data_IF_265253908021
#
_entry.id   IF_265253908021
#
_cell.length_a   1.000
_cell.length_b   1.000
_cell.length_c   1.000
_cell.angle_alpha   90.00
_cell.angle_beta   90.00
_cell.angle_gamma   90.00
#
_symmetry.space_group_name_H-M   'P 1'
#
loop_
_entity.id
_entity.type
_entity.pdbx_description
1 polymer ?
#
# COMPACT_ATOMS: atom_id res chain seq x y z
N UNK A 1 0.41 1.09 0.25
CA UNK A 1 1.63 1.79 -0.88
C UNK A 1 2.85 1.01 -0.66
N UNK A 2 3.52 -0.17 -1.99
CA UNK A 2 4.82 -1.23 -1.54
C UNK A 2 5.52 0.20 -1.55
N UNK A 3 6.94 0.58 -1.55
CA UNK A 3 8.09 1.52 -1.63
C UNK A 3 8.46 0.38 -2.94
N UNK A 4 8.82 1.28 -4.32
CA UNK A 4 9.69 0.42 -5.37
C UNK A 4 11.19 0.95 -5.61
N UNK A 5 11.09 1.67 -4.66
CA UNK A 5 12.50 3.09 -4.70
C UNK A 5 12.39 4.28 -5.44
N UNK A 6 13.35 5.02 -5.39
CA UNK A 6 13.22 6.19 -6.15
C UNK A 6 12.13 7.45 -5.98
N UNK A 7 11.53 7.48 -4.83
CA UNK A 7 10.39 8.08 -4.61
C UNK A 7 8.93 7.69 -5.39
N UNK A 8 9.19 6.39 -6.09
CA UNK A 8 7.80 5.66 -6.57
C UNK A 8 7.04 4.75 -5.46
N UNK A 9 5.96 5.21 -5.78
CA UNK A 9 4.64 4.20 -4.92
C UNK A 9 3.53 3.48 -5.63
N UNK A 10 3.67 2.19 -5.26
CA UNK A 10 3.01 1.22 -5.94
C UNK A 10 1.55 1.52 -4.84
N UNK A 11 0.38 1.70 -5.82
CA UNK A 11 -0.90 0.99 -4.35
C UNK A 11 -1.02 -0.29 -4.64
N UNK A 12 -1.26 -1.08 -3.69
CA UNK A 12 -1.32 -2.88 -3.56
C UNK A 12 -2.80 -3.20 -2.31
N UNK A 13 -3.63 -3.92 -3.16
CA UNK A 13 -4.65 -4.66 -2.53
C UNK A 13 -3.77 -5.65 -1.80
N UNK A 14 -4.21 -5.97 -0.40
CA UNK A 14 -3.76 -6.90 0.17
C UNK A 14 -5.14 -7.69 1.13
N UNK A 15 -4.82 -8.68 1.52
CA UNK A 15 -6.20 -9.61 2.14
C UNK A 15 -5.87 -9.35 3.50
N UNK A 16 -6.13 -9.09 4.70
CA UNK A 16 -5.38 -8.66 5.93
C UNK A 16 -6.67 -10.57 6.73
N UNK A 17 -6.03 -10.76 7.55
CA UNK A 17 -6.27 -11.68 8.54
C UNK A 17 -7.11 -10.89 10.00
N UNK A 18 -6.48 -12.38 10.69
CA UNK A 18 -6.79 -12.10 12.34
C UNK A 18 -5.69 -10.83 12.99
N UNK A 19 -6.46 -9.92 13.54
CA UNK A 19 -5.87 -8.77 14.19
C UNK A 19 -4.93 -9.72 15.58
N UNK A 20 -3.79 -9.44 15.82
CA UNK A 20 -2.70 -9.98 16.82
C UNK A 20 -2.25 -9.03 17.74
N UNK A 21 -2.66 -8.55 18.44
CA UNK A 21 -2.07 -7.54 19.50
C UNK A 21 -2.31 -6.07 18.97
N UNK A 22 -1.33 -5.14 17.95
CA UNK A 22 -1.18 -4.49 17.51
C UNK A 22 -1.31 -4.43 15.91
N UNK A 23 -1.16 -5.31 15.87
CA UNK A 23 -0.56 -5.99 14.40
C UNK A 23 -1.59 -6.80 13.71
N UNK A 24 -2.01 -6.76 12.49
CA UNK A 24 -2.68 -7.49 11.21
C UNK A 24 -1.65 -8.68 10.79
N UNK A 25 -2.40 -9.65 10.30
CA UNK A 25 -1.80 -10.97 9.84
C UNK A 25 -2.57 -10.69 8.04
N UNK A 26 -0.96 -10.53 7.56
CA UNK A 26 -1.32 -9.98 5.59
C UNK A 26 -1.62 -11.50 5.51
N UNK A 27 -2.35 -11.79 4.68
CA UNK A 27 -2.63 -12.97 4.02
C UNK A 27 -2.53 -13.48 3.14
N UNK A 28 -2.62 -11.94 1.39
CA UNK A 28 -1.98 -12.14 0.20
C UNK A 28 -2.14 -10.69 -0.08
N UNK A 29 -1.42 -10.50 -1.38
CA UNK A 29 -0.97 -9.21 -1.77
C UNK A 29 0.00 -8.67 -1.20
N UNK A 30 1.52 -8.97 -0.42
CA UNK A 30 2.20 -8.66 -0.18
C UNK A 30 3.36 -9.74 -0.78
N UNK A 31 4.41 -9.55 -0.50
CA UNK A 31 5.63 -10.55 -0.83
C UNK A 31 6.81 -10.34 0.29
N UNK A 32 7.58 -11.55 0.31
CA UNK A 32 8.73 -11.14 1.50
C UNK A 32 9.50 -10.06 0.59
N UNK A 33 10.31 -9.33 1.99
CA UNK A 33 11.29 -8.23 1.49
C UNK A 33 10.58 -6.98 0.84
N UNK A 34 9.34 -7.16 0.13
CA UNK A 34 9.02 -5.64 -0.27
C UNK A 34 8.63 -4.50 1.20
N UNK A 35 8.89 -3.74 0.37
CA UNK A 35 8.99 -2.64 2.10
C UNK A 35 8.13 -1.54 1.70
N UNK A 36 6.95 -1.25 3.10
CA UNK A 36 5.74 -0.08 2.70
C UNK A 36 5.84 0.76 3.73
N UNK A 37 5.51 1.78 3.35
CA UNK A 37 4.95 2.75 3.78
C UNK A 37 4.19 2.63 5.06
N UNK A 38 4.54 3.25 5.70
CA UNK A 38 3.98 2.88 7.62
C UNK A 38 3.52 4.20 8.15
N UNK A 39 3.49 5.50 7.51
CA UNK A 39 3.36 6.81 7.82
C UNK A 39 3.55 7.41 6.64
N UNK A 40 2.27 8.71 6.91
CA UNK A 40 2.85 9.43 5.68
C UNK A 40 1.89 9.37 4.53
N UNK A 41 0.90 8.00 4.64
CA UNK A 41 0.00 7.39 3.88
C UNK A 41 -1.14 8.46 3.32
N UNK A 42 -1.47 9.85 3.85
CA UNK A 42 -2.15 10.68 3.35
C UNK A 42 -1.74 11.78 1.92
N UNK A 43 -0.11 12.14 2.42
CA UNK A 43 0.30 12.80 0.77
C UNK A 43 0.45 12.17 -0.41
N UNK A 44 0.94 10.96 0.30
CA UNK A 44 1.24 10.17 -1.03
C UNK A 44 -0.29 9.38 -1.72
N UNK A 45 -1.37 9.22 -0.95
CA UNK A 45 -2.73 8.83 -1.61
C UNK A 45 -3.25 10.20 -1.93
N UNK A 46 -2.83 11.57 -1.86
CA UNK A 46 -3.16 12.86 -2.22
C UNK A 46 -2.70 13.18 -3.94
N UNK A 47 -0.89 12.49 -3.69
CA UNK A 47 -0.52 12.67 -4.89
C UNK A 47 -0.78 11.67 -6.33
N UNK A 48 -1.34 10.62 -5.77
CA UNK A 48 -1.73 8.60 -6.24
C UNK A 48 -3.32 9.21 -7.29
N UNK A 49 -4.22 9.75 -6.45
CA UNK A 49 -5.20 10.48 -7.10
C UNK A 49 -5.10 11.25 -7.79
N UNK A 50 -4.15 12.75 -7.95
CA UNK A 50 -3.83 13.68 -9.02
C UNK A 50 -3.55 12.75 -10.01
N UNK A 51 -2.42 11.77 -10.11
CA UNK A 51 -2.37 11.14 -10.97
C UNK A 51 -2.86 9.91 -11.39
N UNK A 52 -4.06 10.03 -11.28
CA UNK A 52 -5.07 8.89 -11.81
C UNK A 52 -4.57 7.72 -12.01
N UNK A 53 -3.66 7.35 -10.47
CA UNK A 53 -3.02 5.88 -10.47
C UNK A 53 -4.53 5.36 -9.65
N UNK A 54 -4.89 5.40 -8.49
CA UNK A 54 -6.10 4.78 -7.97
C UNK A 54 -7.30 4.48 -8.48
N UNK A 55 -7.40 5.73 -9.77
CA UNK A 55 -8.92 4.82 -10.74
C UNK A 55 -8.70 3.82 -11.15
N UNK A 56 -7.14 4.15 -12.04
CA UNK A 56 -6.88 2.59 -12.58
C UNK A 56 -7.15 1.13 -11.84
N UNK A 57 -7.07 1.38 -10.99
CA UNK A 57 -7.61 -0.01 -9.72
C UNK A 57 -8.74 -0.38 -9.94
N UNK A 58 -9.46 0.52 -9.75
CA UNK A 58 -10.85 0.20 -9.57
C UNK A 58 -11.51 -0.06 -11.23
N UNK A 59 -11.06 -0.14 -12.13
CA UNK A 59 -11.47 -0.60 -13.67
C UNK A 59 -10.63 -2.14 -13.12
#
# INVERSE_FOLDING_TARGET
FVDRGNGRFEPREIKLGTKVGRYYVVLEGLEQGETIVKSGNFLIDAEAHVQGVLQRMED
#
